data_IF_707120785360
#
_entry.id   IF_707120785360
#
_cell.length_a   1.000
_cell.length_b   1.000
_cell.length_c   1.000
_cell.angle_alpha   90.00
_cell.angle_beta   90.00
_cell.angle_gamma   90.00
#
_symmetry.space_group_name_H-M   'P 1'
#
loop_
_entity.id
_entity.type
_entity.pdbx_description
1 polymer ?
#
# COMPACT_ATOMS: atom_id res chain seq x y z
N UNK A 1 14.86 26.47 12.87
CA UNK A 1 13.45 26.26 12.14
C UNK A 1 13.00 24.84 11.70
N UNK A 2 11.71 24.73 11.61
CA UNK A 2 11.16 23.42 10.83
C UNK A 2 10.13 23.53 10.33
N UNK A 3 9.93 22.89 9.48
CA UNK A 3 8.93 23.02 8.60
C UNK A 3 8.23 21.68 8.25
N UNK A 4 7.23 21.48 8.31
CA UNK A 4 6.56 20.38 8.08
C UNK A 4 5.36 20.04 7.17
N UNK A 5 5.42 19.29 6.05
CA UNK A 5 4.29 19.17 4.33
C UNK A 5 3.71 17.60 5.15
N UNK A 6 2.12 17.87 4.58
CA UNK A 6 1.38 17.00 4.46
C UNK A 6 0.84 17.08 3.09
N UNK A 7 0.16 15.88 2.48
CA UNK A 7 -0.21 15.90 1.90
C UNK A 7 -1.82 14.63 1.81
N UNK A 8 -3.14 15.24 1.21
CA UNK A 8 -4.37 13.95 1.45
C UNK A 8 -3.79 12.88 0.81
N UNK A 9 -3.49 11.48 1.09
CA UNK A 9 -3.34 10.22 0.85
C UNK A 9 -5.00 9.28 0.98
N UNK A 10 -4.50 8.82 -0.13
CA UNK A 10 -6.09 7.51 0.04
C UNK A 10 -5.88 6.59 1.35
N UNK A 11 -7.02 6.23 1.86
CA UNK A 11 -7.08 5.65 3.53
C UNK A 11 -6.80 4.24 2.93
N UNK A 12 -7.32 3.87 1.90
CA UNK A 12 -7.50 1.93 2.16
C UNK A 12 -6.12 1.70 1.03
N UNK A 13 -5.50 2.35 0.65
CA UNK A 13 -4.45 1.81 -0.21
C UNK A 13 -2.91 2.94 -0.06
N UNK A 14 -1.86 2.64 -0.58
CA UNK A 14 -0.85 3.30 -0.18
C UNK A 14 -1.18 3.94 -1.43
N UNK A 15 -0.97 5.62 -1.41
CA UNK A 15 -0.93 6.67 -2.25
C UNK A 15 0.27 7.48 -2.64
N UNK A 16 0.82 6.33 -3.42
CA UNK A 16 2.25 7.44 -3.70
C UNK A 16 2.31 8.79 -4.63
N UNK A 17 0.96 8.69 -4.76
CA UNK A 17 0.61 10.13 -5.62
C UNK A 17 0.83 11.34 -4.71
N UNK A 18 0.33 11.20 -3.60
CA UNK A 18 0.45 11.91 -1.97
C UNK A 18 2.04 12.05 -1.93
N UNK A 19 2.82 11.06 -2.22
CA UNK A 19 4.08 11.31 -1.77
C UNK A 19 4.82 12.29 -2.66
N UNK A 20 4.43 12.23 -3.71
CA UNK A 20 5.36 12.69 -5.14
C UNK A 20 5.16 14.01 -4.37
N UNK A 21 3.38 14.73 -4.79
CA UNK A 21 3.42 15.89 -4.29
C UNK A 21 4.01 16.60 -3.34
N UNK A 22 4.36 16.24 -1.84
CA UNK A 22 5.26 16.76 -1.05
C UNK A 22 6.58 16.60 -1.45
N UNK A 23 7.13 15.53 -2.44
CA UNK A 23 8.59 16.32 -2.71
C UNK A 23 8.71 17.43 -3.78
N UNK A 24 7.61 17.49 -4.75
CA UNK A 24 7.91 18.31 -5.47
C UNK A 24 7.56 19.99 -4.74
N UNK A 25 6.64 19.34 -3.49
CA UNK A 25 6.42 20.80 -2.95
C UNK A 25 7.91 21.69 -2.09
N UNK A 26 8.81 20.35 -1.59
CA UNK A 26 9.54 20.72 -1.09
C UNK A 26 10.81 21.03 -2.07
N UNK A 27 10.86 20.65 -3.07
CA UNK A 27 11.93 21.19 -4.19
C UNK A 27 11.16 22.48 -4.40
N UNK A 28 10.14 22.98 -4.81
CA UNK A 28 9.88 24.32 -5.39
C UNK A 28 10.34 24.97 -4.00
N UNK A 29 9.74 25.08 -2.86
CA UNK A 29 9.83 25.64 -1.48
C UNK A 29 11.54 26.18 -1.07
N UNK A 30 11.64 24.63 -1.18
CA UNK A 30 13.49 24.67 -0.41
C UNK A 30 14.60 24.49 -1.02
N UNK A 31 14.51 23.55 -2.25
CA UNK A 31 15.49 23.62 -3.01
C UNK A 31 15.51 24.22 -4.23
N UNK A 32 14.78 25.09 -4.77
CA UNK A 32 15.01 26.04 -5.91
C UNK A 32 14.84 25.37 -7.05
N UNK A 33 15.46 24.04 -7.37
CA UNK A 33 15.66 23.20 -8.33
C UNK A 33 14.67 22.63 -9.18
N UNK A 34 15.02 21.97 -10.08
CA UNK A 34 13.79 21.29 -10.49
C UNK A 34 13.91 19.94 -10.40
N UNK A 35 13.20 19.18 -9.69
CA UNK A 35 13.21 17.61 -9.65
C UNK A 35 12.65 17.13 -10.67
N UNK A 36 12.98 16.29 -11.42
CA UNK A 36 11.53 15.57 -12.69
C UNK A 36 10.34 14.86 -11.33
N UNK A 37 9.63 14.76 -11.45
CA UNK A 37 8.90 13.65 -10.42
C UNK A 37 8.23 12.25 -11.12
N UNK A 38 8.53 12.69 -12.59
CA UNK A 38 8.14 11.60 -13.28
C UNK A 38 8.62 9.57 -13.03
N UNK A 39 10.04 9.69 -12.75
CA UNK A 39 10.63 8.49 -11.95
C UNK A 39 10.04 8.05 -10.64
N UNK A 40 9.17 8.93 -9.64
CA UNK A 40 8.82 8.98 -8.54
C UNK A 40 7.64 8.34 -8.57
N UNK A 41 7.15 8.99 -9.59
CA UNK A 41 5.26 8.10 -9.88
C UNK A 41 5.44 6.99 -10.56
N UNK A 42 6.79 6.82 -11.34
CA UNK A 42 6.48 5.12 -11.49
C UNK A 42 6.65 4.29 -11.10
N UNK A 43 7.57 4.62 -10.07
CA UNK A 43 8.07 4.02 -8.60
C UNK A 43 6.87 3.19 -8.05
N UNK A 44 6.51 4.87 -7.43
CA UNK A 44 5.48 4.57 -6.66
C UNK A 44 4.34 3.34 -7.13
N UNK A 45 3.54 3.70 -8.53
CA UNK A 45 2.98 2.96 -8.78
C UNK A 45 3.45 1.33 -9.09
N UNK A 46 4.43 1.02 -9.35
CA UNK A 46 4.84 -0.25 -9.21
C UNK A 46 4.57 -1.26 -7.92
N UNK A 47 5.18 -0.45 -6.24
CA UNK A 47 5.46 -0.47 -5.06
C UNK A 47 3.93 -1.10 -5.25
N UNK A 48 2.46 0.17 -5.48
CA UNK A 48 0.92 0.15 -5.66
C UNK A 48 0.88 -1.29 -5.62
N UNK A 49 0.89 -1.62 -7.22
CA UNK A 49 0.39 -2.77 -7.57
C UNK A 49 1.40 -3.91 -6.69
N UNK A 50 2.79 -3.70 -6.46
CA UNK A 50 3.70 -5.50 -5.61
C UNK A 50 2.36 -5.13 -4.26
N UNK A 51 2.36 -4.18 -3.46
CA UNK A 51 1.33 -4.49 -1.95
C UNK A 51 -0.11 -4.92 -2.62
N UNK A 52 -0.73 -4.58 -3.73
CA UNK A 52 -2.09 -5.10 -3.90
C UNK A 52 -2.30 -6.84 -4.46
N UNK A 53 -1.09 -6.80 -4.85
CA UNK A 53 -0.88 -8.32 -4.59
C UNK A 53 -0.41 -9.09 -3.71
N UNK A 54 0.50 -8.59 -2.42
CA UNK A 54 0.48 -9.28 -1.47
C UNK A 54 -0.83 -9.12 -0.47
N UNK A 55 -1.43 -8.06 -0.26
CA UNK A 55 -2.92 -7.78 0.37
C UNK A 55 -3.45 -9.12 -0.16
N UNK A 56 -4.07 -9.12 -1.77
CA UNK A 56 -4.79 -9.48 -2.17
C UNK A 56 -4.87 -12.02 -1.50
N UNK A 57 -3.55 -11.93 -1.56
CA UNK A 57 -2.95 -13.10 -1.43
C UNK A 57 -2.90 -13.48 0.39
N UNK A 58 -2.97 -12.49 0.91
CA UNK A 58 -3.17 -12.66 2.38
C UNK A 58 -4.20 -12.83 2.43
N UNK A 59 -5.24 -12.45 2.07
CA UNK A 59 -6.85 -11.84 2.25
C UNK A 59 -7.09 -13.49 2.01
N UNK A 60 -6.81 -14.46 0.83
CA UNK A 60 -7.28 -15.23 0.61
C UNK A 60 -6.55 -16.73 0.76
N UNK A 61 -5.88 -16.34 1.72
CA UNK A 61 -5.03 -17.44 2.57
C UNK A 61 -5.88 -16.95 4.14
N UNK A 62 -5.97 -16.16 4.48
CA UNK A 62 -6.93 -16.44 5.99
C UNK A 62 -8.38 -16.40 5.86
N UNK A 63 -8.85 -16.69 4.41
CA UNK A 63 -10.77 -17.27 4.28
C UNK A 63 -10.15 -18.62 4.46
N UNK A 64 -9.22 -19.37 4.25
CA UNK A 64 -9.69 -21.09 4.39
C UNK A 64 -10.08 -21.55 5.19
N UNK A 65 -9.84 -20.59 6.24
CA UNK A 65 -9.65 -22.08 7.89
C UNK A 65 -10.97 -21.76 8.55
N UNK A 66 -12.08 -22.07 7.82
CA UNK A 66 -13.48 -21.81 8.66
C UNK A 66 -14.03 -22.79 8.32
N UNK A 67 -14.21 -23.77 7.57
CA UNK A 67 -14.82 -24.94 7.46
C UNK A 67 -14.68 -26.29 8.53
N UNK A 68 -14.94 -25.95 9.68
CA UNK A 68 -15.08 -27.33 10.39
C UNK A 68 -15.61 -28.24 9.78
N UNK A 69 -15.87 -28.94 9.67
CA UNK A 69 -16.23 -30.47 9.42
C UNK A 69 -15.85 -31.61 10.20
N UNK A 70 -16.75 -31.31 11.39
CA UNK A 70 -16.22 -32.29 12.25
C UNK A 70 -16.72 -33.96 11.70
N UNK A 71 -15.84 -35.03 11.88
CA UNK A 71 -16.03 -36.54 11.19
C UNK A 71 -16.73 -37.34 12.50
N UNK A 72 -17.79 -37.37 12.08
CA UNK A 72 -19.11 -38.47 12.56
C UNK A 72 -18.14 -39.59 13.24
N UNK A 73 -17.99 -39.88 14.43
CA UNK A 73 -17.89 -41.16 15.12
C UNK A 73 -18.48 -41.88 14.83
N UNK A 74 -18.60 -43.19 14.15
CA UNK A 74 -19.54 -44.51 13.96
C UNK A 74 -18.58 -45.85 14.41
N UNK A 75 -18.30 -45.89 15.40
CA UNK A 75 -17.54 -47.35 15.44
C UNK A 75 -17.80 -48.07 17.03
N UNK A 76 -19.56 -48.48 16.76
CA UNK A 76 -20.01 -49.37 17.48
C UNK A 76 -20.41 -50.12 16.37
N UNK A 77 -20.11 -51.87 16.45
CA UNK A 77 -20.24 -53.02 15.69
C UNK A 77 -19.76 -53.85 15.42
#
# INVERSE_FOLDING_TARGET
>A
DVLTFLAEAHPDYPDARAAAKVIETIDHVLLQTIIDPVPLYNEAERIEQQLLSIQRSAHEKGGRERTGTSPTSSMYG
#
